data_IF_430411686931
#
_entry.id   IF_430411686931
#
_cell.length_a   1.000
_cell.length_b   1.000
_cell.length_c   1.000
_cell.angle_alpha   90.00
_cell.angle_beta   90.00
_cell.angle_gamma   90.00
#
_symmetry.space_group_name_H-M   'P 1'
#
loop_
_entity.id
_entity.type
_entity.pdbx_description
1 polymer ?
#
# COMPACT_ATOMS: atom_id res chain seq x y z
N UNK A 1 -24.88 4.56 -27.70
CA UNK A 1 -24.98 3.25 -26.65
C UNK A 1 -24.49 3.64 -25.50
N UNK A 2 -25.15 3.65 -24.20
CA UNK A 2 -24.44 4.14 -23.39
C UNK A 2 -23.45 3.45 -22.95
N UNK A 3 -22.04 3.79 -22.69
CA UNK A 3 -20.90 2.55 -22.03
C UNK A 3 -21.54 1.91 -20.87
N UNK A 4 -21.85 0.63 -20.92
CA UNK A 4 -22.05 0.29 -19.44
C UNK A 4 -21.18 -0.12 -18.51
N UNK A 5 -21.38 1.28 -17.27
CA UNK A 5 -20.19 1.24 -16.55
C UNK A 5 -20.28 0.29 -15.28
N UNK A 6 -19.20 -0.73 -15.73
CA UNK A 6 -18.82 -1.58 -14.71
C UNK A 6 -18.48 -1.37 -13.42
N UNK A 7 -19.30 -1.25 -12.37
CA UNK A 7 -18.85 -1.03 -11.01
C UNK A 7 -17.98 -2.60 -10.44
N UNK A 8 -17.14 -2.53 -10.16
CA UNK A 8 -16.37 -3.67 -9.07
C UNK A 8 -17.52 -4.19 -8.15
N UNK A 9 -17.76 -5.70 -8.48
CA UNK A 9 -18.36 -6.61 -7.43
C UNK A 9 -17.15 -7.16 -6.56
N UNK A 10 -17.48 -6.18 -5.30
CA UNK A 10 -16.75 -6.30 -4.18
C UNK A 10 -17.44 -7.61 -3.18
N UNK A 11 -16.37 -8.79 -3.29
CA UNK A 11 -16.26 -9.97 -2.24
C UNK A 11 -17.09 -9.34 -0.88
N UNK A 12 -17.87 -10.11 -0.34
CA UNK A 12 -18.15 -9.66 0.91
C UNK A 12 -17.17 -9.67 2.09
N UNK A 13 -16.25 -10.75 2.11
CA UNK A 13 -15.34 -10.52 2.98
C UNK A 13 -14.33 -9.15 3.16
N UNK A 14 -14.19 -8.80 2.06
CA UNK A 14 -14.02 -6.97 1.86
C UNK A 14 -14.66 -6.41 2.26
N UNK A 15 -16.17 -6.24 2.30
CA UNK A 15 -17.09 -5.21 2.68
C UNK A 15 -16.94 -5.56 4.43
N UNK A 16 -16.76 -6.36 4.76
CA UNK A 16 -16.67 -7.15 6.15
C UNK A 16 -15.65 -6.15 7.11
N UNK A 17 -14.23 -6.24 6.14
CA UNK A 17 -12.93 -5.70 6.15
C UNK A 17 -12.63 -4.47 6.61
N UNK A 18 -13.37 -3.69 5.76
CA UNK A 18 -13.81 -2.38 5.89
C UNK A 18 -14.54 -1.92 6.53
N UNK A 19 -16.04 -2.93 6.91
CA UNK A 19 -16.70 -2.31 8.15
C UNK A 19 -16.28 -1.88 9.38
N UNK A 20 -15.12 -3.49 9.68
CA UNK A 20 -14.48 -3.74 11.09
C UNK A 20 -13.69 -3.00 11.57
N UNK A 21 -13.02 -1.96 10.26
CA UNK A 21 -11.98 -1.11 10.56
C UNK A 21 -12.43 0.24 9.93
N UNK A 22 -13.92 0.31 9.90
CA UNK A 22 -13.80 2.00 9.95
C UNK A 22 -13.62 2.51 10.51
N UNK A 23 -13.77 2.73 11.48
CA UNK A 23 -13.71 3.83 12.67
C UNK A 23 -12.09 3.70 12.61
N UNK A 24 -11.42 3.27 12.73
CA UNK A 24 -9.79 3.22 12.41
C UNK A 24 -9.39 3.59 11.32
N UNK A 25 -9.57 3.68 9.97
CA UNK A 25 -9.60 4.78 8.56
C UNK A 25 -9.79 5.81 8.72
N UNK A 26 -11.22 6.01 9.47
CA UNK A 26 -11.34 7.62 9.72
C UNK A 26 -10.66 7.95 10.60
N UNK A 27 -10.33 7.39 11.97
CA UNK A 27 -9.14 8.19 12.51
C UNK A 27 -7.82 8.90 12.07
N UNK A 28 -7.50 7.47 11.33
CA UNK A 28 -5.97 7.42 10.38
C UNK A 28 -6.37 8.76 9.34
N UNK A 29 -7.14 8.79 8.41
CA UNK A 29 -7.32 9.81 7.42
C UNK A 29 -7.77 10.80 7.90
N UNK A 30 -8.47 11.19 9.04
CA UNK A 30 -8.32 12.82 9.47
C UNK A 30 -7.15 13.17 9.69
N UNK A 31 -6.44 12.02 10.59
CA UNK A 31 -4.77 12.83 11.02
C UNK A 31 -4.15 12.93 10.11
N UNK A 32 -3.95 12.62 9.03
CA UNK A 32 -3.46 12.39 7.72
C UNK A 32 -3.47 13.71 6.93
N UNK A 33 -4.94 14.08 6.62
CA UNK A 33 -5.47 15.22 6.11
C UNK A 33 -6.29 14.54 4.66
N UNK A 34 -6.49 13.11 4.72
CA UNK A 34 -6.90 12.70 3.46
C UNK A 34 -8.39 12.00 3.56
N UNK A 35 -9.26 11.55 2.43
CA UNK A 35 -10.61 11.68 2.65
C UNK A 35 -10.53 10.11 3.12
N UNK A 36 -11.45 10.29 3.71
CA UNK A 36 -11.53 8.36 4.79
C UNK A 36 -12.27 7.56 3.76
N UNK A 37 -12.69 7.90 2.30
CA UNK A 37 -13.71 7.45 1.66
C UNK A 37 -12.33 6.23 0.47
N UNK A 38 -11.58 8.11 0.27
CA UNK A 38 -10.48 7.44 -0.42
C UNK A 38 -9.45 6.40 -0.20
N UNK A 39 -9.17 6.16 1.24
CA UNK A 39 -8.39 5.28 1.87
C UNK A 39 -8.92 3.69 2.13
N UNK A 40 -10.57 4.11 2.18
CA UNK A 40 -11.24 3.06 2.36
C UNK A 40 -11.54 2.14 1.10
N UNK A 41 -11.37 3.35 0.27
CA UNK A 41 -11.37 2.45 -1.22
C UNK A 41 -10.12 1.75 -1.59
N UNK A 42 -9.03 2.48 -1.30
CA UNK A 42 -7.82 1.84 -1.59
C UNK A 42 -7.39 0.41 -0.78
N UNK A 43 -7.92 0.71 0.26
CA UNK A 43 -7.91 -0.60 0.92
C UNK A 43 -8.77 -1.81 0.11
N UNK A 44 -9.82 -1.32 -0.09
CA UNK A 44 -10.92 -2.27 -0.58
C UNK A 44 -10.65 -2.58 -1.62
N UNK A 45 -9.89 -2.30 -2.56
CA UNK A 45 -9.18 -2.45 -4.01
C UNK A 45 -8.49 -3.46 -3.78
N UNK A 46 -7.37 -3.27 -3.09
CA UNK A 46 -5.60 -4.17 -2.45
C UNK A 46 -6.50 -5.87 -1.96
N UNK A 47 -7.07 -5.25 -0.81
CA UNK A 47 -8.23 -6.37 -0.49
C UNK A 47 -9.00 -7.32 -0.85
N UNK A 48 -9.74 -6.70 -1.77
CA UNK A 48 -10.67 -7.72 -2.91
C UNK A 48 -9.85 -9.16 -3.53
N UNK A 49 -8.75 -8.72 -4.08
CA UNK A 49 -8.14 -10.01 -4.52
C UNK A 49 -7.63 -10.83 -3.61
N UNK A 50 -7.20 -10.17 -2.35
CA UNK A 50 -6.55 -11.12 -1.28
C UNK A 50 -7.80 -11.86 -0.82
N UNK A 51 -9.04 -11.52 -0.33
CA UNK A 51 -10.02 -12.21 -0.04
C UNK A 51 -10.68 -13.44 -1.01
N UNK A 52 -9.85 -13.47 -1.94
CA UNK A 52 -10.70 -14.16 -3.03
C UNK A 52 -9.65 -15.24 -3.57
N UNK A 53 -7.96 -15.10 -2.94
CA UNK A 53 -7.35 -16.17 -2.54
C UNK A 53 -6.14 -16.05 -1.55
N UNK A 54 -6.71 -15.94 -0.18
CA UNK A 54 -6.68 -15.96 1.05
C UNK A 54 -5.45 -17.24 1.17
N UNK A 55 -5.53 -18.32 0.91
CA UNK A 55 -5.08 -19.16 1.62
C UNK A 55 -3.50 -19.13 0.58
N UNK A 56 -3.37 -19.13 -0.61
CA UNK A 56 -2.55 -18.63 -1.83
C UNK A 56 -1.66 -17.37 -1.40
N UNK A 57 -2.53 -16.40 -0.85
CA UNK A 57 -1.80 -15.31 -0.43
C UNK A 57 -0.92 -15.37 0.91
N UNK A 58 -1.55 -15.95 1.97
CA UNK A 58 -0.86 -15.86 3.13
C UNK A 58 0.16 -17.37 2.51
N UNK A 59 0.15 -18.08 1.98
CA UNK A 59 1.28 -19.21 1.49
C UNK A 59 2.40 -18.08 0.88
N UNK A 60 2.22 -16.92 -0.03
CA UNK A 60 2.97 -16.34 -0.64
C UNK A 60 3.43 -15.15 0.42
N UNK A 61 3.01 -14.65 1.51
CA UNK A 61 3.38 -13.76 2.54
C UNK A 61 4.52 -14.48 3.29
N UNK A 62 4.39 -15.99 3.71
CA UNK A 62 5.06 -16.93 4.21
C UNK A 62 6.68 -16.97 3.78
N UNK A 63 5.91 -17.03 2.19
CA UNK A 63 7.19 -17.72 1.52
C UNK A 63 8.58 -16.46 1.43
N UNK A 64 7.65 -15.09 1.51
CA UNK A 64 8.42 -13.94 1.15
C UNK A 64 9.02 -13.54 2.49
N UNK A 65 8.48 -13.61 3.72
CA UNK A 65 8.89 -13.09 5.24
C UNK A 65 10.03 -14.17 5.21
N UNK A 66 10.42 -15.30 5.10
CA UNK A 66 11.35 -16.64 5.26
C UNK A 66 12.47 -16.55 4.65
N UNK A 67 13.70 -16.66 5.54
CA UNK A 67 14.94 -17.31 4.78
C UNK A 67 14.94 -18.61 4.27
N UNK A 68 15.43 -18.95 3.20
CA UNK A 68 16.14 -20.48 2.88
C UNK A 68 16.36 -21.35 4.21
N UNK A 69 16.69 -20.78 4.84
CA UNK A 69 16.77 -21.98 6.17
C UNK A 69 15.91 -21.82 7.10
N UNK A 70 14.27 -21.40 6.93
CA UNK A 70 13.32 -21.46 7.32
C UNK A 70 12.86 -19.99 8.60
N UNK A 71 13.86 -19.60 8.98
CA UNK A 71 13.95 -18.15 9.78
C UNK A 71 13.43 -17.02 9.17
N UNK A 72 13.16 -16.13 9.63
CA UNK A 72 12.97 -14.79 9.16
C UNK A 72 13.87 -14.34 8.22
N UNK A 73 13.58 -13.49 7.17
CA UNK A 73 14.57 -12.27 6.29
C UNK A 73 14.79 -11.41 7.15
N UNK A 74 15.86 -11.10 8.09
CA UNK A 74 16.51 -10.34 8.84
C UNK A 74 16.82 -9.16 8.48
N UNK A 75 16.70 -7.52 9.01
CA UNK A 75 16.50 -6.32 8.64
C UNK A 75 17.81 -6.06 7.68
N UNK A 76 19.21 -6.43 7.70
CA UNK A 76 19.97 -6.51 6.82
C UNK A 76 19.83 -6.87 5.73
N UNK A 77 19.02 -8.34 5.37
CA UNK A 77 18.74 -8.45 4.02
C UNK A 77 17.66 -8.03 3.51
N UNK A 78 16.78 -7.60 4.23
CA UNK A 78 15.50 -6.28 3.32
C UNK A 78 15.98 -5.11 3.71
N UNK A 79 17.07 -4.73 4.03
CA UNK A 79 17.59 -3.31 3.84
C UNK A 79 18.59 -3.78 1.99
N UNK A 80 19.10 -4.56 2.10
CA UNK A 80 19.51 -4.83 0.78
C UNK A 80 19.00 -5.24 -0.60
N UNK A 81 17.99 -5.51 0.13
CA UNK A 81 16.45 -6.19 -1.12
C UNK A 81 15.83 -4.69 -1.31
N UNK A 82 15.90 -4.04 -0.45
CA UNK A 82 15.18 -2.76 -0.83
C UNK A 82 16.41 -1.82 -1.60
N UNK A 83 17.50 -1.59 -1.59
CA UNK A 83 18.42 -0.87 -1.72
C UNK A 83 18.68 -0.94 -3.35
N UNK A 84 18.47 -2.19 -3.49
CA UNK A 84 19.38 -3.12 -4.68
C UNK A 84 17.38 -2.27 -5.71
N UNK A 85 16.42 -2.82 -5.28
CA UNK A 85 15.65 -1.98 -6.15
C UNK A 85 15.09 -0.67 -6.09
N UNK A 86 15.79 -0.04 -5.24
CA UNK A 86 15.74 1.38 -5.16
C UNK A 86 16.75 2.06 -6.43
N UNK A 87 18.10 0.93 -6.41
CA UNK A 87 19.05 1.25 -7.41
C UNK A 87 18.50 1.03 -8.67
N UNK A 88 18.16 0.41 -9.04
CA UNK A 88 17.47 -0.43 -10.04
C UNK A 88 16.28 0.34 -10.50
N UNK A 89 15.58 1.71 -9.89
CA UNK A 89 14.25 2.23 -10.10
C UNK A 89 13.43 1.11 -10.27
N UNK A 90 13.36 -0.17 -9.98
CA UNK A 90 11.94 -0.96 -9.62
C UNK A 90 10.79 -0.16 -8.69
N UNK A 91 10.77 0.11 -7.87
CA UNK A 91 9.82 -0.05 -6.92
C UNK A 91 8.69 0.52 -7.45
N UNK A 92 8.62 1.76 -8.86
CA UNK A 92 7.79 2.82 -9.05
C UNK A 92 7.27 1.93 -10.71
N UNK A 93 8.70 1.23 -11.29
CA UNK A 93 8.33 0.35 -12.33
C UNK A 93 8.46 -1.21 -13.19
N UNK A 94 8.34 -1.75 -11.95
CA UNK A 94 7.92 -3.32 -11.95
C UNK A 94 6.68 -3.32 -12.04
N UNK A 95 5.75 -3.04 -12.92
CA UNK A 95 4.13 -2.94 -13.25
C UNK A 95 3.66 -4.62 -12.78
N UNK A 96 2.39 -4.63 -12.81
CA UNK A 96 1.91 -5.67 -12.77
C UNK A 96 2.11 -6.82 -13.71
N UNK A 97 3.21 -6.29 -15.30
CA UNK A 97 3.51 -7.25 -16.01
C UNK A 97 4.37 -8.38 -15.60
N UNK A 98 5.31 -8.04 -14.78
CA UNK A 98 6.18 -8.71 -14.26
C UNK A 98 5.46 -9.93 -13.47
N UNK A 99 5.77 -11.44 -14.19
CA UNK A 99 5.35 -12.86 -13.51
C UNK A 99 6.23 -12.75 -12.16
N UNK A 100 5.26 -13.47 -11.46
CA UNK A 100 5.74 -13.80 -9.88
C UNK A 100 7.26 -14.63 -10.08
N UNK A 101 7.93 -15.41 -11.24
CA UNK A 101 9.12 -15.54 -11.07
C UNK A 101 10.53 -14.21 -11.26
N UNK A 102 9.59 -13.93 -12.29
CA UNK A 102 10.38 -12.30 -12.11
C UNK A 102 10.38 -11.49 -10.92
N UNK A 103 9.38 -11.71 -10.09
CA UNK A 103 9.31 -11.03 -8.79
C UNK A 103 10.19 -11.70 -7.75
N UNK A 104 9.84 -13.28 -7.91
CA UNK A 104 10.82 -13.41 -7.05
C UNK A 104 12.38 -13.48 -6.58
N UNK A 105 12.49 -12.62 -8.12
CA UNK A 105 14.35 -12.66 -8.38
C UNK A 105 14.66 -11.11 -7.23
N UNK A 106 13.51 -10.77 -6.94
CA UNK A 106 13.35 -9.42 -6.21
C UNK A 106 12.43 -9.10 -5.16
N UNK A 107 12.51 -9.68 -3.75
CA UNK A 107 11.17 -10.28 -2.96
C UNK A 107 11.33 -9.16 -2.64
N UNK A 108 11.42 -8.02 -2.76
CA UNK A 108 11.09 -6.08 -2.24
C UNK A 108 9.84 -6.14 -2.86
N UNK A 109 9.87 -6.74 -4.02
CA UNK A 109 8.52 -6.01 -4.94
C UNK A 109 7.56 -6.84 -5.32
N UNK A 110 7.47 -7.99 -3.55
CA UNK A 110 6.38 -8.77 -3.43
C UNK A 110 5.04 -7.94 -2.50
N UNK A 111 4.11 -8.21 -3.07
CA UNK A 111 3.20 -7.44 -2.18
C UNK A 111 2.73 -8.18 -1.16
N UNK A 112 2.49 -7.98 0.07
CA UNK A 112 2.29 -8.90 1.50
C UNK A 112 1.08 -8.06 1.87
N UNK A 113 -0.30 -9.35 2.74
CA UNK A 113 -0.87 -9.31 3.97
C UNK A 113 -2.53 -9.07 2.60
N UNK A 114 -3.18 -8.34 4.00
CA UNK A 114 -4.61 -8.02 3.49
C UNK A 114 -4.70 -7.33 2.51
N UNK A 115 -3.61 -5.85 2.11
CA UNK A 115 -3.99 -4.96 1.53
C UNK A 115 -3.20 -4.89 0.31
N UNK A 116 -2.23 -6.01 0.07
CA UNK A 116 -1.47 -6.38 -0.91
C UNK A 116 -0.45 -5.46 -1.47
N UNK A 117 0.47 -5.13 -0.15
CA UNK A 117 1.25 -4.20 -0.09
C UNK A 117 2.40 -4.71 -0.20
N UNK A 118 3.18 -4.17 -1.25
CA UNK A 118 4.24 -3.94 -1.86
C UNK A 118 5.25 -3.73 -0.82
N UNK A 119 6.54 -4.33 -0.72
CA UNK A 119 7.23 -4.63 0.93
C UNK A 119 8.30 -3.56 0.11
N UNK A 120 8.80 -3.40 -0.87
CA UNK A 120 9.49 -1.61 -0.61
C UNK A 120 8.94 -0.89 -1.27
N UNK A 121 7.67 -0.65 -1.40
CA UNK A 121 6.94 0.57 -0.78
C UNK A 121 6.43 0.85 0.49
N UNK A 122 6.41 -0.27 0.92
CA UNK A 122 5.95 0.12 2.65
C UNK A 122 7.31 0.30 3.33
N UNK A 123 8.26 -0.16 3.25
CA UNK A 123 10.12 0.59 3.46
C UNK A 123 10.33 1.94 2.79
N UNK A 124 10.02 2.17 2.07
CA UNK A 124 10.16 3.91 1.44
C UNK A 124 9.54 4.52 2.35
N UNK A 125 8.04 4.12 2.33
CA UNK A 125 6.56 5.12 3.19
C UNK A 125 7.62 5.11 4.35
N UNK A 126 7.78 4.08 5.28
CA UNK A 126 8.63 4.01 6.64
C UNK A 126 10.07 5.30 6.82
N UNK A 127 10.70 4.93 5.73
CA UNK A 127 12.13 5.91 5.64
C UNK A 127 11.61 7.02 5.65
N UNK A 128 10.92 7.59 4.64
CA UNK A 128 10.73 8.76 4.20
C UNK A 128 9.72 9.83 6.06
N UNK A 129 8.77 8.30 6.24
CA UNK A 129 8.02 8.96 7.48
C UNK A 129 9.17 9.37 8.74
N UNK A 130 10.01 8.82 9.07
CA UNK A 130 11.33 8.69 10.28
C UNK A 130 11.83 10.23 9.38
N UNK A 131 12.10 10.35 8.38
CA UNK A 131 13.29 11.86 7.81
C UNK A 131 12.59 12.79 8.08
N UNK A 132 11.15 12.39 7.84
CA UNK A 132 9.87 14.37 8.11
C UNK A 132 9.77 14.67 9.49
N UNK A 133 9.38 13.01 10.09
CA UNK A 133 9.52 13.60 11.83
C UNK A 133 10.33 12.98 12.53
N UNK A 134 11.91 14.02 12.49
CA UNK A 134 12.68 13.77 13.14
C UNK A 134 12.74 13.64 15.01
N UNK A 135 11.64 14.41 15.51
CA UNK A 135 11.31 14.66 16.77
C UNK A 135 10.05 14.23 17.35
N UNK A 136 9.31 13.65 16.42
CA UNK A 136 7.41 13.09 16.74
C UNK A 136 7.63 11.60 16.09
N UNK A 137 6.49 10.87 17.07
CA UNK A 137 6.47 9.97 16.08
C UNK A 137 4.70 9.73 16.24
N UNK A 138 4.10 10.96 15.42
CA UNK A 138 2.34 10.47 15.29
C UNK A 138 1.68 9.80 15.21
N UNK A 139 2.35 8.44 13.95
CA UNK A 139 1.99 7.59 13.06
C UNK A 139 2.08 6.51 14.12
N UNK A 140 3.38 6.32 15.11
CA UNK A 140 3.69 5.39 16.32
C UNK A 140 4.54 4.36 14.89
N UNK A 141 4.93 4.66 14.00
CA UNK A 141 5.81 3.80 12.93
C UNK A 141 7.34 3.77 13.15
N UNK A 142 7.95 4.56 14.07
CA UNK A 142 9.41 5.13 14.46
C UNK A 142 9.73 3.41 15.15
N UNK A 143 9.04 2.83 15.94
CA UNK A 143 9.09 1.78 16.84
C UNK A 143 9.33 0.43 15.42
N UNK A 144 9.34 0.66 13.78
CA UNK A 144 10.13 -0.11 12.68
C UNK A 144 11.23 0.48 12.37
N UNK A 145 11.62 1.81 13.06
CA UNK A 145 12.60 1.94 12.33
C UNK A 145 14.38 1.14 12.61
N UNK A 146 15.53 0.40 11.71
CA UNK A 146 16.20 -0.17 11.83
C UNK A 146 15.62 -2.15 11.73
N UNK A 147 14.52 -2.57 12.21
CA UNK A 147 13.47 -3.77 11.73
C UNK A 147 12.63 -3.46 11.04
N UNK A 148 12.76 -3.85 9.91
CA UNK A 148 12.26 -4.37 8.50
C UNK A 148 11.50 -5.41 8.77
N UNK A 149 11.89 -6.55 9.74
CA UNK A 149 11.39 -7.74 9.65
C UNK A 149 9.96 -7.84 10.49
N UNK A 150 10.52 -6.91 11.81
CA UNK A 150 8.84 -6.71 12.66
C UNK A 150 7.89 -5.52 11.46
N UNK A 151 8.56 -4.87 10.45
CA UNK A 151 7.99 -3.95 10.28
C UNK A 151 7.03 -4.93 8.92
N UNK A 152 7.17 -5.64 8.39
CA UNK A 152 6.91 -6.17 6.99
C UNK A 152 5.73 -7.65 7.70
N UNK A 153 6.62 -8.13 8.68
CA UNK A 153 5.21 -8.95 9.58
C UNK A 153 3.86 -8.38 10.06
N UNK A 154 4.23 -7.12 10.74
CA UNK A 154 3.04 -6.02 10.88
C UNK A 154 2.35 -6.09 9.70
N UNK A 155 2.37 -5.48 8.25
CA UNK A 155 2.17 -5.35 7.30
C UNK A 155 1.15 -6.40 6.82
N UNK A 156 2.04 -7.65 6.73
CA UNK A 156 1.37 -8.81 6.57
C UNK A 156 0.50 -9.59 7.41
N UNK A 157 0.44 -9.29 8.28
CA UNK A 157 -0.35 -9.47 9.48
C UNK A 157 -0.16 -10.55 10.34
N UNK A 158 -1.37 -11.04 10.86
CA UNK A 158 -1.45 -12.58 11.86
C UNK A 158 -1.85 -13.82 10.96
N UNK A 159 -1.92 -13.64 10.10
CA UNK A 159 -2.12 -15.10 9.23
C UNK A 159 -0.61 -15.62 8.52
N UNK A 160 0.45 -14.73 8.43
CA UNK A 160 1.89 -14.48 8.29
C UNK A 160 3.18 -14.23 9.30
N UNK A 161 2.53 -13.44 10.52
CA UNK A 161 3.27 -13.60 11.61
C UNK A 161 3.43 -14.98 12.30
N UNK A 162 4.72 -15.15 12.94
CA UNK A 162 5.06 -16.79 13.75
C UNK A 162 6.10 -16.02 14.65
N UNK A 163 6.55 -16.98 15.49
CA UNK A 163 6.75 -17.11 16.70
C UNK A 163 8.21 -15.68 16.58
N UNK A 164 7.73 -14.95 17.45
CA UNK A 164 8.95 -13.46 17.37
C UNK A 164 8.58 -12.39 17.54
N UNK A 165 7.27 -12.24 16.45
CA UNK A 165 6.84 -11.43 16.31
C UNK A 165 5.41 -11.15 15.99
N UNK A 166 4.48 -11.07 17.24
CA UNK A 166 3.08 -11.12 17.92
C UNK A 166 2.39 -9.95 16.82
N UNK A 167 1.43 -9.99 15.93
CA UNK A 167 0.44 -8.89 15.16
C UNK A 167 -0.92 -9.14 15.51
N UNK A 168 -1.09 -8.29 15.85
CA UNK A 168 -2.68 -8.25 16.05
C UNK A 168 -3.15 -7.41 14.61
N UNK A 169 -4.48 -7.81 14.39
CA UNK A 169 -5.08 -7.49 13.29
C UNK A 169 -5.53 -6.23 13.17
N UNK A 170 -5.65 -5.31 14.56
CA UNK A 170 -5.94 -4.18 14.53
C UNK A 170 -4.58 -3.32 14.05
N UNK A 171 -3.52 -3.84 14.50
CA UNK A 171 -2.17 -2.95 14.05
C UNK A 171 -1.76 -3.27 12.67
N UNK A 172 -1.86 -4.51 12.28
CA UNK A 172 -1.80 -4.43 10.45
C UNK A 172 -2.72 -3.83 9.73
N UNK A 173 -3.74 -3.61 9.95
CA UNK A 173 -5.04 -2.53 9.34
C UNK A 173 -4.20 -0.53 9.84
N UNK A 174 -4.13 -0.82 11.18
CA UNK A 174 -3.25 0.55 11.24
C UNK A 174 -2.26 0.77 10.54
N UNK A 175 -1.16 -0.05 10.84
CA UNK A 175 0.16 0.18 9.93
C UNK A 175 -0.22 0.11 8.32
N UNK A 176 -1.37 -0.72 7.55
CA UNK A 176 -1.70 -0.54 6.32
C UNK A 176 -2.08 0.96 6.36
N UNK A 177 -2.97 1.34 6.29
CA UNK A 177 -3.66 2.11 6.79
C UNK A 177 -2.89 3.60 6.40
N UNK A 178 -2.08 3.25 7.44
CA UNK A 178 -1.28 4.89 7.69
C UNK A 178 -0.31 4.98 6.58
N UNK A 179 0.35 3.71 5.88
CA UNK A 179 1.23 3.91 4.73
C UNK A 179 -0.02 4.16 3.43
N UNK A 180 -0.95 3.34 3.34
CA UNK A 180 -1.61 3.90 2.43
C UNK A 180 -1.74 5.45 2.22
N UNK A 181 -2.71 5.54 3.40
CA UNK A 181 -3.05 7.12 3.35
C UNK A 181 -1.57 8.34 3.31
N UNK A 182 0.02 8.08 3.23
CA UNK A 182 0.89 8.47 2.50
C UNK A 182 0.74 7.98 1.02
N UNK A 183 0.46 7.27 0.29
CA UNK A 183 0.63 7.15 -0.90
C UNK A 183 -0.46 8.05 -1.26
N UNK A 184 -1.54 8.08 -0.57
CA UNK A 184 -2.75 9.32 -1.42
C UNK A 184 -2.39 10.77 -0.77
N UNK A 185 -1.50 11.02 0.14
CA UNK A 185 -1.08 11.89 0.11
C UNK A 185 -0.02 12.51 -0.88
N UNK A 186 0.75 11.91 -1.55
CA UNK A 186 1.78 11.59 -2.39
C UNK A 186 0.40 11.91 -3.95
N UNK A 187 -0.60 11.12 -4.11
CA UNK A 187 -1.78 10.96 -5.13
C UNK A 187 -2.01 12.74 -5.32
N UNK A 188 -2.18 13.52 -4.11
CA UNK A 188 -3.14 14.52 -3.68
C UNK A 188 -2.08 15.40 -4.30
N UNK A 189 -0.93 15.54 -4.20
CA UNK A 189 0.58 16.50 -4.39
C UNK A 189 0.64 16.30 -6.25
N UNK A 190 0.65 15.30 -6.57
CA UNK A 190 0.64 14.80 -7.90
C UNK A 190 -0.69 15.51 -8.66
N UNK A 191 -1.76 15.32 -8.05
CA UNK A 191 -3.07 16.03 -8.90
C UNK A 191 -3.30 17.10 -8.46
N UNK A 192 -2.55 17.94 -7.43
CA UNK A 192 -2.89 19.30 -7.53
C UNK A 192 -1.95 20.01 -8.29
N UNK A 193 -0.43 19.42 -8.44
CA UNK A 193 0.37 20.15 -9.46
C UNK A 193 -0.01 20.14 -10.89
N UNK A 194 -0.71 18.61 -11.45
CA UNK A 194 -1.23 18.49 -12.55
C UNK A 194 -2.40 19.23 -13.04
N UNK A 195 -3.29 19.74 -11.88
CA UNK A 195 -4.36 20.97 -12.19
C UNK A 195 -3.53 22.30 -12.97
N UNK A 196 -1.99 22.62 -11.87
CA UNK A 196 -1.97 24.25 -11.91
C UNK A 196 -1.05 24.14 -13.18
N UNK A 197 -0.35 22.99 -13.82
CA UNK A 197 0.22 22.90 -15.04
C UNK A 197 -0.47 22.78 -16.46
N UNK A 198 -1.92 22.59 -16.19
CA UNK A 198 -3.14 21.94 -17.16
C UNK A 198 -4.17 22.09 -17.37
N UNK A 199 -4.22 23.68 -17.93
CA UNK A 199 -5.49 23.87 -17.52
C UNK A 199 -6.79 23.42 -17.95
N UNK A 200 -6.45 22.41 -19.29
CA UNK A 200 -7.40 21.29 -19.51
C UNK A 200 -8.08 20.18 -18.62
N UNK A 201 -6.83 19.86 -18.08
CA UNK A 201 -7.31 19.01 -16.84
C UNK A 201 -7.78 19.46 -16.02
N UNK A 202 -7.18 20.69 -15.27
CA UNK A 202 -8.22 21.61 -14.05
C UNK A 202 -9.71 21.98 -14.36
N UNK A 203 -9.66 22.18 -15.69
CA UNK A 203 -11.44 21.85 -15.88
C UNK A 203 -12.18 20.68 -16.10
N UNK A 204 -11.59 19.76 -16.33
CA UNK A 204 -12.34 18.13 -16.19
C UNK A 204 -12.16 18.02 -14.67
N UNK A 205 -11.42 18.71 -13.75
CA UNK A 205 -11.15 18.14 -12.84
C UNK A 205 -12.26 18.42 -11.73
N UNK A 206 -12.35 19.70 -12.02
CA UNK A 206 -13.17 20.45 -11.06
C UNK A 206 -15.04 19.75 -11.30
N UNK A 207 -15.10 19.47 -12.31
CA UNK A 207 -16.46 18.92 -13.03
C UNK A 207 -16.64 17.41 -12.32
N UNK A 208 -15.36 16.91 -12.01
CA UNK A 208 -15.25 15.89 -11.54
C UNK A 208 -16.34 15.51 -9.74
N UNK A 209 -17.37 14.44 -9.48
CA UNK A 209 -17.49 13.94 -8.15
C UNK A 209 -16.48 13.74 -7.22
N UNK A 210 -16.49 13.95 -6.24
CA UNK A 210 -15.60 13.74 -4.84
C UNK A 210 -15.31 12.31 -5.08
N UNK A 211 -16.49 11.24 -4.95
CA UNK A 211 -16.10 10.28 -5.18
C UNK A 211 -15.49 9.80 -6.34
N UNK A 212 -15.69 10.08 -7.43
CA UNK A 212 -14.56 10.21 -8.61
C UNK A 212 -13.21 10.63 -8.31
N UNK A 213 -12.77 11.91 -7.42
CA UNK A 213 -11.25 11.69 -7.42
C UNK A 213 -11.15 10.97 -6.13
N UNK A 214 -11.68 10.53 -5.36
CA UNK A 214 -11.20 9.49 -4.06
C UNK A 214 -11.13 8.36 -4.99
N UNK A 215 -11.77 8.04 -6.11
CA UNK A 215 -11.55 6.53 -6.82
C UNK A 215 -9.87 6.89 -7.37
N UNK A 216 -9.70 7.56 -8.36
CA UNK A 216 -8.52 8.26 -9.06
C UNK A 216 -7.37 8.12 -7.79
N UNK A 217 -7.53 8.83 -6.78
CA UNK A 217 -6.32 8.94 -5.65
C UNK A 217 -6.13 7.47 -5.55
N UNK A 218 -7.27 6.52 -5.03
CA UNK A 218 -6.80 5.11 -5.04
C UNK A 218 -6.20 4.29 -5.99
N UNK A 219 -6.59 4.67 -7.63
CA UNK A 219 -5.61 4.54 -8.26
C UNK A 219 -4.62 4.39 -9.05
N UNK A 220 -4.74 5.69 -7.96
CA UNK A 220 -2.93 6.67 -8.40
C UNK A 220 -1.78 5.65 -7.29
N UNK A 221 -2.16 5.12 -6.50
CA UNK A 221 -1.79 4.25 -5.38
C UNK A 221 -1.30 3.06 -5.82
N UNK A 222 -1.44 2.36 -6.47
CA UNK A 222 -2.03 1.18 -7.21
C UNK A 222 -0.58 0.94 -8.46
N UNK A 223 -1.11 2.28 -9.66
CA UNK A 223 -0.14 2.25 -10.40
C UNK A 223 1.11 3.12 -10.55
N UNK A 224 0.86 4.15 -9.48
CA UNK A 224 2.20 4.82 -9.42
C UNK A 224 2.54 5.63 -10.20
N UNK A 225 2.98 6.84 -9.62
CA UNK A 225 3.35 7.97 -10.28
C UNK A 225 3.52 8.28 -12.23
N UNK A 226 4.33 7.09 -12.33
CA UNK A 226 4.74 7.12 -13.90
C UNK A 226 3.78 6.62 -14.85
N UNK A 227 3.13 5.68 -14.45
CA UNK A 227 2.02 5.22 -15.64
C UNK A 227 0.70 6.30 -15.33
N UNK A 228 0.60 6.99 -14.69
CA UNK A 228 -0.50 8.41 -14.30
C UNK A 228 0.20 9.54 -15.54
N UNK A 229 1.40 9.45 -15.22
CA UNK A 229 1.89 10.40 -16.65
C UNK A 229 1.85 9.97 -17.87
N UNK A 230 1.69 8.80 -18.26
CA UNK A 230 1.44 8.44 -19.99
C UNK A 230 -0.06 8.00 -19.92
N UNK A 231 -0.79 8.16 -19.16
CA UNK A 231 -2.83 8.00 -19.25
C UNK A 231 -3.34 9.69 -19.37
N UNK A 232 -2.69 10.37 -18.84
CA UNK A 232 -3.09 11.79 -18.90
C UNK A 232 -2.21 12.93 -18.47
#
# INVERSE_FOLDING_TARGET
>A
MAEQIKFTTWDSKTIDFISRNSALIKSVAASKGVSAEALAGVMAKENNPYQLYTTQEQGKDGFVLRSVDGGFVGHQLWSMRYNMVKEFDLIDNAGGSWSLLKKALFPALLDLGPVNLQAATAIRALNEYVQTHPASDPCNLKQYQGDYTKFLATIAGPGSATTGYPVTAEECARVNAVILSMQIQKALTWFENKKQNDPQFAAYWIGLPQATKDALYGQWCIWGHRRWKRII
#
